data_IF_495688749373
#
_entry.id   IF_495688749373
#
_cell.length_a   1.000
_cell.length_b   1.000
_cell.length_c   1.000
_cell.angle_alpha   90.00
_cell.angle_beta   90.00
_cell.angle_gamma   90.00
#
_symmetry.space_group_name_H-M   'P 1'
#
loop_
_entity.id
_entity.type
_entity.pdbx_description
1 polymer ?
#
# COMPACT_ATOMS: atom_id res chain seq x y z
N UNK A 1 -14.32 43.59 25.80
CA UNK A 1 -13.34 43.60 26.56
C UNK A 1 -11.61 43.90 25.94
N UNK A 2 -10.61 44.32 26.21
CA UNK A 2 -9.58 44.58 26.00
C UNK A 2 -8.71 43.37 26.46
N UNK A 3 -8.89 41.83 25.86
CA UNK A 3 -7.77 40.95 26.00
C UNK A 3 -6.04 40.78 26.47
N UNK A 4 -5.86 42.20 26.91
CA UNK A 4 -4.24 41.82 26.76
C UNK A 4 -3.39 41.09 27.36
N UNK A 5 -2.92 40.64 26.43
CA UNK A 5 -2.12 39.10 27.05
C UNK A 5 -0.99 39.48 28.14
N UNK A 6 -0.48 38.82 28.85
CA UNK A 6 0.53 39.10 29.93
C UNK A 6 1.80 39.25 29.39
N UNK A 7 2.14 40.30 29.81
CA UNK A 7 3.39 40.72 29.49
C UNK A 7 5.04 39.46 29.80
N UNK A 8 5.36 39.15 28.72
CA UNK A 8 6.45 38.44 29.19
C UNK A 8 6.51 37.01 28.53
N UNK A 9 5.39 36.61 28.03
CA UNK A 9 4.62 35.32 27.58
C UNK A 9 5.32 35.16 25.94
N UNK A 10 5.87 34.53 25.96
CA UNK A 10 6.64 33.91 24.52
C UNK A 10 5.14 32.63 23.45
N UNK A 11 4.71 33.81 23.02
CA UNK A 11 3.12 33.25 22.73
C UNK A 11 3.18 31.73 21.75
N UNK A 12 4.61 32.05 20.32
CA UNK A 12 4.71 30.76 19.48
C UNK A 12 5.16 29.67 20.59
N UNK A 13 6.08 29.87 21.82
CA UNK A 13 5.88 28.42 22.70
C UNK A 13 4.97 28.14 23.30
N UNK A 14 4.00 28.75 23.68
CA UNK A 14 2.88 28.58 24.33
C UNK A 14 1.85 27.78 22.89
N UNK A 15 1.81 28.01 22.23
CA UNK A 15 0.92 27.71 21.02
C UNK A 15 1.85 26.11 20.62
N UNK A 16 2.77 26.13 20.64
CA UNK A 16 3.73 25.22 20.29
C UNK A 16 3.44 24.05 21.32
N UNK A 17 3.82 24.48 22.66
CA UNK A 17 3.70 23.41 23.61
C UNK A 17 2.04 23.02 23.86
N UNK A 18 0.68 23.64 23.24
CA UNK A 18 -0.32 23.44 23.30
C UNK A 18 -0.85 22.35 22.16
N UNK A 19 -0.01 21.97 21.05
CA UNK A 19 -0.32 21.27 20.11
C UNK A 19 -0.25 19.82 20.17
N UNK A 20 -0.90 19.11 20.55
CA UNK A 20 -0.86 17.36 20.49
C UNK A 20 0.01 16.75 19.08
N UNK A 21 0.98 17.43 18.63
CA UNK A 21 1.78 17.17 17.96
C UNK A 21 3.73 16.81 17.78
N UNK A 22 4.41 16.23 18.48
CA UNK A 22 6.06 16.37 19.09
C UNK A 22 6.62 17.43 17.44
N UNK A 23 7.11 18.56 18.08
CA UNK A 23 7.74 19.22 17.59
C UNK A 23 9.38 19.50 17.93
N UNK A 24 10.14 19.10 17.03
CA UNK A 24 11.78 19.65 17.55
C UNK A 24 12.02 20.39 16.32
N UNK A 25 13.33 21.13 16.54
CA UNK A 25 14.42 21.91 15.65
C UNK A 25 15.15 21.10 15.32
N UNK A 26 16.16 20.81 14.31
CA UNK A 26 17.49 20.40 14.39
C UNK A 26 18.52 20.99 13.96
N UNK A 27 19.47 21.33 14.57
CA UNK A 27 20.72 22.51 13.57
C UNK A 27 21.59 21.81 13.01
N UNK A 28 22.52 22.34 11.89
CA UNK A 28 23.49 21.49 10.94
C UNK A 28 24.45 20.63 11.39
N UNK A 29 24.31 20.81 13.16
CA UNK A 29 25.33 19.48 13.65
C UNK A 29 24.41 18.33 14.51
N UNK A 30 23.33 18.62 13.85
CA UNK A 30 22.26 17.42 14.36
C UNK A 30 21.88 17.55 15.43
N UNK A 31 22.26 18.14 16.72
CA UNK A 31 22.02 18.28 17.59
C UNK A 31 20.41 18.89 17.92
N UNK A 32 19.34 18.41 18.83
CA UNK A 32 17.63 19.22 18.65
C UNK A 32 18.12 20.63 19.67
N UNK A 33 17.85 21.35 18.97
CA UNK A 33 17.58 22.93 18.96
C UNK A 33 16.74 23.41 19.99
N UNK A 34 15.35 23.02 19.74
CA UNK A 34 14.05 22.91 20.19
C UNK A 34 12.87 21.57 20.45
N UNK A 35 12.42 21.47 21.31
CA UNK A 35 11.52 20.85 21.04
C UNK A 35 10.19 21.10 22.27
N UNK A 36 8.83 20.84 21.86
CA UNK A 36 8.11 21.39 22.48
C UNK A 36 7.82 19.98 23.66
N UNK A 37 6.52 20.62 24.59
CA UNK A 37 5.88 19.60 25.84
C UNK A 37 5.98 18.46 24.84
N UNK A 38 5.58 18.06 23.72
CA UNK A 38 4.36 16.68 23.40
C UNK A 38 6.10 16.19 22.62
N UNK A 39 6.83 17.07 22.36
CA UNK A 39 8.26 15.81 22.12
C UNK A 39 9.00 15.59 23.07
N UNK A 40 9.12 16.32 24.39
CA UNK A 40 9.24 16.07 25.53
C UNK A 40 8.95 14.94 26.36
N UNK A 41 7.50 14.50 25.94
CA UNK A 41 6.72 13.43 26.20
C UNK A 41 7.04 12.21 24.95
N UNK A 42 7.20 12.67 23.97
CA UNK A 42 7.39 11.54 23.39
C UNK A 42 8.76 11.07 23.15
N UNK A 43 10.11 11.42 23.42
CA UNK A 43 11.43 11.13 23.29
C UNK A 43 11.21 10.54 25.01
N UNK A 44 10.64 10.85 25.75
CA UNK A 44 10.82 11.09 27.48
C UNK A 44 11.64 11.03 28.07
N UNK A 45 12.31 12.32 27.66
CA UNK A 45 13.59 13.41 27.83
C UNK A 45 13.24 14.75 27.75
N UNK A 46 13.72 15.65 29.24
CA UNK A 46 13.20 16.70 28.61
C UNK A 46 14.00 17.54 27.55
N UNK A 47 13.15 18.52 27.48
CA UNK A 47 13.92 19.67 26.43
C UNK A 47 15.55 19.69 26.66
N UNK A 48 15.98 19.91 28.08
CA UNK A 48 17.60 20.35 28.26
C UNK A 48 18.65 19.34 28.18
N UNK A 49 17.36 18.08 28.06
CA UNK A 49 18.53 16.88 27.69
C UNK A 49 18.83 16.51 26.32
N UNK A 50 17.67 16.49 25.83
CA UNK A 50 17.58 16.52 24.07
C UNK A 50 18.37 17.38 23.29
N UNK A 51 18.11 18.93 24.26
CA UNK A 51 19.40 19.96 23.56
C UNK A 51 20.95 19.63 23.56
N UNK A 52 21.17 18.40 24.58
CA UNK A 52 22.65 18.11 24.78
C UNK A 52 23.08 16.58 23.85
N UNK A 53 22.09 16.67 23.20
CA UNK A 53 22.34 15.00 22.37
C UNK A 53 21.81 15.52 21.34
N UNK A 54 22.82 14.74 20.50
CA UNK A 54 21.91 14.81 18.25
C UNK A 54 20.94 13.64 18.43
N UNK A 55 20.29 14.01 17.30
CA UNK A 55 18.67 13.50 16.93
C UNK A 55 19.30 12.19 17.18
N UNK A 56 20.30 11.28 16.40
CA UNK A 56 20.30 10.08 16.73
C UNK A 56 20.70 8.97 17.59
N UNK A 57 21.02 9.97 18.74
CA UNK A 57 20.74 9.06 19.86
C UNK A 57 19.12 8.71 20.67
N UNK A 58 18.22 9.24 19.88
CA UNK A 58 17.12 9.65 20.37
C UNK A 58 16.02 8.21 19.31
N UNK A 59 16.51 8.08 17.89
CA UNK A 59 16.24 6.98 17.07
C UNK A 59 16.87 6.01 16.59
N UNK A 60 16.79 4.71 16.15
CA UNK A 60 17.36 3.62 15.89
C UNK A 60 18.30 3.95 14.83
N UNK A 61 19.07 2.91 15.07
CA UNK A 61 20.50 3.09 14.06
C UNK A 61 19.44 3.02 12.42
N UNK A 62 20.26 3.84 12.05
CA UNK A 62 19.67 3.82 9.93
C UNK A 62 18.18 4.79 10.04
N UNK A 63 17.64 5.05 11.22
CA UNK A 63 16.65 5.71 10.90
C UNK A 63 16.22 6.42 9.92
N UNK A 64 15.16 6.24 8.70
CA UNK A 64 15.30 7.06 7.75
C UNK A 64 14.76 8.45 8.46
N UNK A 65 14.81 8.84 9.51
CA UNK A 65 14.44 10.31 9.96
C UNK A 65 15.80 10.56 9.93
N UNK A 66 16.75 10.38 9.75
CA UNK A 66 18.43 11.19 9.73
C UNK A 66 18.62 11.29 8.14
N UNK A 67 18.70 10.44 6.90
CA UNK A 67 18.39 10.60 5.96
C UNK A 67 17.78 11.87 4.83
N UNK A 68 16.37 12.23 6.08
CA UNK A 68 15.43 12.51 5.71
C UNK A 68 15.82 14.30 5.70
N UNK A 69 16.00 14.37 7.62
CA UNK A 69 16.85 15.60 7.72
C UNK A 69 18.06 16.35 7.05
N UNK A 70 18.87 15.23 6.00
CA UNK A 70 20.53 15.79 5.41
C UNK A 70 19.14 15.90 3.66
N UNK A 71 18.32 15.26 3.35
CA UNK A 71 17.91 15.83 2.12
C UNK A 71 16.94 16.99 2.00
N UNK A 72 16.02 17.15 3.20
CA UNK A 72 16.06 18.49 3.57
C UNK A 72 16.65 20.11 3.22
N UNK A 73 18.03 19.70 3.79
CA UNK A 73 18.93 20.41 3.97
C UNK A 73 19.29 20.76 2.46
N UNK A 74 19.52 19.61 2.05
CA UNK A 74 20.11 20.20 0.41
C UNK A 74 19.24 20.66 -0.51
N UNK A 75 17.97 20.26 -0.24
CA UNK A 75 17.48 20.26 -0.89
C UNK A 75 16.61 21.69 -1.21
N UNK A 76 16.26 22.33 0.44
CA UNK A 76 15.97 23.14 0.95
C UNK A 76 14.22 23.36 0.31
N UNK A 77 13.78 21.83 0.50
CA UNK A 77 12.32 21.79 0.61
C UNK A 77 11.65 20.96 1.19
N UNK A 78 10.10 21.08 1.84
CA UNK A 78 9.75 19.97 2.70
C UNK A 78 9.63 18.93 2.39
N UNK A 79 9.16 17.64 3.10
CA UNK A 79 9.25 16.65 2.68
C UNK A 79 8.01 16.01 3.40
N UNK A 80 7.53 14.72 3.12
CA UNK A 80 6.57 14.32 4.18
C UNK A 80 6.91 13.02 3.77
N UNK A 81 6.91 11.87 4.84
CA UNK A 81 7.16 10.52 4.90
C UNK A 81 6.20 9.74 5.79
N UNK A 82 5.64 8.40 5.92
CA UNK A 82 4.96 7.74 6.09
C UNK A 82 5.16 6.15 6.55
N UNK A 83 4.85 6.66 7.65
CA UNK A 83 5.33 5.11 8.62
C UNK A 83 6.34 4.73 8.57
N UNK A 84 7.21 5.94 9.20
CA UNK A 84 8.59 5.50 9.65
C UNK A 84 8.64 4.77 11.03
N UNK A 85 9.41 4.01 10.66
CA UNK A 85 9.92 3.12 12.24
C UNK A 85 11.44 4.27 12.95
N UNK A 86 10.46 4.62 14.05
CA UNK A 86 11.20 5.21 15.35
C UNK A 86 11.20 4.30 16.11
N UNK A 87 11.60 2.85 16.58
CA UNK A 87 11.42 2.08 17.98
C UNK A 87 12.76 2.09 18.08
N UNK A 88 12.65 2.82 19.71
CA UNK A 88 14.16 2.72 20.03
C UNK A 88 13.74 2.01 21.59
N UNK A 89 14.89 1.18 22.31
CA UNK A 89 14.78 1.26 23.67
C UNK A 89 14.20 2.00 25.18
N UNK A 90 14.45 3.07 24.31
CA UNK A 90 13.59 4.63 25.30
C UNK A 90 12.51 4.77 24.92
N UNK A 91 12.18 4.23 23.72
CA UNK A 91 10.60 4.91 23.29
C UNK A 91 9.77 3.70 23.39
N UNK A 92 10.31 2.58 23.65
CA UNK A 92 8.97 1.37 23.36
C UNK A 92 9.18 0.53 22.50
N UNK A 93 8.68 -0.46 22.37
CA UNK A 93 7.98 -1.72 21.01
C UNK A 93 7.44 -0.48 20.04
N UNK A 94 7.76 -1.29 18.84
CA UNK A 94 6.57 -0.54 17.59
C UNK A 94 5.91 0.76 17.41
N UNK A 95 6.79 1.60 17.45
CA UNK A 95 6.08 3.08 16.79
C UNK A 95 6.98 3.68 15.60
N UNK A 96 5.73 3.25 14.92
CA UNK A 96 5.31 3.91 13.66
C UNK A 96 4.77 5.46 13.54
N UNK A 97 5.29 6.26 12.88
CA UNK A 97 5.00 7.80 12.49
C UNK A 97 5.06 8.44 11.27
N UNK A 98 4.25 9.63 10.97
CA UNK A 98 4.23 10.08 9.93
C UNK A 98 5.00 11.34 10.29
N UNK A 99 6.07 11.82 9.16
CA UNK A 99 7.31 12.77 9.84
C UNK A 99 6.97 13.79 8.25
N UNK A 100 6.54 14.98 8.78
CA UNK A 100 6.59 16.39 8.27
C UNK A 100 8.13 16.79 8.37
N UNK A 101 8.79 17.24 7.36
CA UNK A 101 10.36 18.00 7.54
C UNK A 101 9.78 18.94 7.40
N UNK A 102 10.82 19.89 7.40
CA UNK A 102 10.91 21.39 6.03
C UNK A 102 11.95 22.14 7.04
N UNK A 103 12.55 23.02 6.15
CA UNK A 103 13.89 23.72 5.94
C UNK A 103 13.10 24.95 6.57
N UNK A 104 13.98 25.67 7.92
CA UNK A 104 13.71 26.63 8.34
C UNK A 104 14.41 27.92 7.58
N UNK A 105 13.67 28.59 6.52
CA UNK A 105 13.99 29.70 6.30
C UNK A 105 15.40 30.66 6.08
N UNK A 106 14.40 31.47 7.64
CA UNK A 106 15.17 32.64 8.79
C UNK A 106 16.76 31.53 9.66
N UNK A 107 16.95 30.46 9.47
CA UNK A 107 18.28 30.02 10.27
C UNK A 107 18.50 28.84 9.22
N UNK A 108 19.51 29.39 8.32
CA UNK A 108 20.38 28.11 7.19
C UNK A 108 20.62 26.86 7.96
N UNK A 109 20.04 25.65 7.18
CA UNK A 109 20.76 24.34 7.86
C UNK A 109 19.74 24.03 8.90
N UNK A 110 18.96 24.97 9.49
CA UNK A 110 18.17 24.10 10.74
C UNK A 110 16.77 23.73 9.86
N UNK A 111 16.52 22.42 10.21
CA UNK A 111 15.18 21.91 9.85
C UNK A 111 14.25 21.35 11.17
N UNK A 112 13.01 22.05 11.07
CA UNK A 112 11.92 21.28 11.67
C UNK A 112 11.44 20.02 11.26
N UNK A 113 11.09 19.03 12.22
CA UNK A 113 10.28 17.74 12.19
C UNK A 113 9.32 17.87 13.46
N UNK A 114 8.41 17.74 12.49
CA UNK A 114 7.04 17.00 13.07
C UNK A 114 6.76 15.72 12.96
N UNK A 115 5.97 15.19 14.05
CA UNK A 115 6.26 13.74 14.44
C UNK A 115 4.68 13.54 14.51
N UNK A 116 3.68 13.04 13.49
CA UNK A 116 2.47 12.28 13.96
C UNK A 116 2.08 11.01 13.87
N UNK A 117 2.05 10.67 15.56
CA UNK A 117 1.76 9.41 15.60
C UNK A 117 0.14 9.49 15.28
N UNK A 118 0.15 8.12 15.00
CA UNK A 118 -1.23 7.23 14.63
C UNK A 118 -1.81 6.91 15.62
N UNK A 119 -3.21 6.91 15.78
CA UNK A 119 -4.29 6.29 16.69
C UNK A 119 -4.49 4.61 15.84
N UNK A 120 -5.05 4.12 17.00
CA UNK A 120 -5.47 2.76 16.34
C UNK A 120 -6.58 3.38 15.51
N UNK A 121 -7.36 4.50 15.77
CA UNK A 121 -8.36 4.83 14.93
C UNK A 121 -8.11 5.56 13.93
N UNK A 122 -6.97 5.58 13.36
CA UNK A 122 -6.23 6.18 11.83
C UNK A 122 -6.01 4.97 11.48
N UNK A 123 -5.35 3.58 12.19
CA UNK A 123 -5.23 2.85 11.22
C UNK A 123 -6.61 2.10 10.87
N UNK A 124 -7.67 1.74 11.71
CA UNK A 124 -8.77 1.17 11.00
C UNK A 124 -9.52 2.42 9.73
N UNK A 125 -9.27 3.87 10.12
CA UNK A 125 -10.13 4.35 9.48
C UNK A 125 -8.97 4.33 7.91
N UNK A 126 -8.06 4.66 8.21
CA UNK A 126 -7.09 4.15 6.76
C UNK A 126 -7.53 3.00 6.62
N UNK A 127 -7.45 1.56 6.91
CA UNK A 127 -8.34 0.24 6.34
C UNK A 127 -9.41 0.54 5.71
N UNK A 128 -10.45 1.71 6.26
CA UNK A 128 -11.54 1.93 5.64
C UNK A 128 -11.44 2.82 4.22
N UNK A 129 -10.42 3.94 4.50
CA UNK A 129 -9.78 4.55 3.40
C UNK A 129 -9.12 3.66 2.39
N UNK A 130 -8.61 3.01 2.31
CA UNK A 130 -7.90 1.79 1.71
C UNK A 130 -8.98 1.21 0.95
N UNK A 131 -10.03 0.54 1.59
CA UNK A 131 -10.99 -0.20 0.99
C UNK A 131 -11.84 0.82 0.26
N UNK A 132 -12.49 2.32 0.85
CA UNK A 132 -12.89 3.37 -0.34
C UNK A 132 -12.05 3.30 -1.60
N UNK A 133 -11.18 3.45 -1.44
CA UNK A 133 -9.90 3.74 -3.11
C UNK A 133 -10.05 3.01 -3.64
N UNK A 134 -9.78 1.12 -3.11
CA UNK A 134 -10.08 0.10 -3.93
C UNK A 134 -11.14 0.25 -4.43
N UNK A 135 -12.60 0.14 -3.54
CA UNK A 135 -13.78 0.22 -4.14
C UNK A 135 -13.82 0.86 -4.94
N UNK A 136 -13.74 2.43 -4.89
CA UNK A 136 -13.66 3.40 -6.34
C UNK A 136 -13.12 2.91 -7.29
N UNK A 137 -11.50 2.36 -7.48
CA UNK A 137 -11.29 1.35 -8.46
C UNK A 137 -11.59 0.01 -8.93
N UNK A 138 -11.76 -0.05 -8.24
CA UNK A 138 -13.10 -1.78 -8.33
C UNK A 138 -13.90 -1.75 -9.51
N UNK A 139 -15.02 -1.04 -8.98
CA UNK A 139 -15.93 -0.48 -9.89
C UNK A 139 -15.71 0.09 -11.05
N UNK A 140 -14.85 1.36 -11.33
CA UNK A 140 -14.08 1.64 -12.23
C UNK A 140 -13.86 0.43 -13.23
N UNK A 141 -12.91 -0.13 -12.64
CA UNK A 141 -12.75 -0.99 -13.57
C UNK A 141 -13.16 -1.87 -14.50
N UNK A 142 -14.38 -2.68 -13.46
CA UNK A 142 -16.01 -3.78 -14.43
C UNK A 142 -16.58 -2.60 -15.29
N UNK A 143 -16.62 -1.37 -14.94
CA UNK A 143 -17.27 -0.63 -15.93
C UNK A 143 -16.55 -0.55 -17.42
N UNK A 144 -15.15 -0.26 -16.94
CA UNK A 144 -14.22 0.14 -18.01
C UNK A 144 -13.64 -1.30 -18.86
N UNK A 145 -13.93 -2.53 -18.23
CA UNK A 145 -13.80 -4.05 -18.45
C UNK A 145 -15.16 -4.83 -19.91
N UNK A 146 -16.27 -3.73 -19.29
CA UNK A 146 -17.34 -3.98 -20.39
C UNK A 146 -17.15 -2.57 -21.04
N UNK A 147 -16.52 -1.67 -21.13
CA UNK A 147 -16.25 -0.62 -22.48
C UNK A 147 -15.48 -1.23 -22.92
N UNK A 148 -14.24 -1.69 -22.68
CA UNK A 148 -13.48 -2.44 -23.72
C UNK A 148 -13.48 -3.45 -24.56
N UNK A 149 -14.02 -4.54 -24.12
CA UNK A 149 -14.89 -5.50 -24.18
C UNK A 149 -15.46 -5.57 -25.31
N UNK A 150 -16.40 -4.42 -25.76
CA UNK A 150 -16.98 -4.04 -26.92
C UNK A 150 -16.20 -3.59 -27.95
N UNK A 151 -15.46 -2.99 -27.85
CA UNK A 151 -14.56 -2.66 -29.16
C UNK A 151 -13.98 -3.27 -29.83
N UNK A 152 -13.33 -4.35 -28.66
CA UNK A 152 -12.30 -6.03 -28.92
C UNK A 152 -13.51 -6.97 -29.71
N UNK A 153 -14.79 -6.45 -29.36
CA UNK A 153 -15.67 -7.70 -29.69
C UNK A 153 -15.96 -7.10 -31.65
N UNK A 154 -16.02 -6.09 -31.55
CA UNK A 154 -16.31 -5.40 -32.97
C UNK A 154 -14.83 -5.63 -33.30
N UNK A 155 -13.66 -5.36 -33.24
CA UNK A 155 -11.78 -5.67 -34.26
C UNK A 155 -11.92 -7.24 -34.35
N UNK A 156 -12.89 -7.56 -33.55
CA UNK A 156 -13.01 -10.02 -33.64
C UNK A 156 -13.46 -9.89 -34.60
N UNK A 157 -15.02 -9.56 -34.61
CA UNK A 157 -15.66 -9.76 -35.77
C UNK A 157 -15.11 -8.89 -37.31
N UNK A 158 -14.98 -8.05 -37.55
CA UNK A 158 -14.16 -7.81 -38.54
C UNK A 158 -12.80 -8.67 -38.86
N UNK A 159 -12.10 -9.39 -38.11
CA UNK A 159 -11.02 -9.57 -38.58
C UNK A 159 -11.36 -11.15 -38.60
N UNK A 160 -12.55 -11.85 -37.96
CA UNK A 160 -13.10 -13.08 -38.67
C UNK A 160 -13.87 -12.55 -40.16
N UNK A 161 -14.31 -11.67 -39.97
CA UNK A 161 -14.79 -11.13 -41.63
C UNK A 161 -13.93 -11.24 -42.54
N UNK A 162 -12.77 -10.48 -42.34
CA UNK A 162 -11.23 -10.23 -43.54
C UNK A 162 -10.77 -11.73 -43.51
N UNK A 163 -10.83 -12.63 -42.45
CA UNK A 163 -10.31 -13.68 -42.78
C UNK A 163 -10.50 -14.96 -43.76
N UNK A 164 -12.34 -14.73 -44.43
CA UNK A 164 -12.72 -14.97 -44.85
C UNK A 164 -13.12 -14.34 -46.22
N UNK A 165 -12.66 -13.72 -46.39
CA UNK A 165 -12.03 -12.22 -48.07
C UNK A 165 -10.96 -12.23 -48.04
N UNK A 166 -10.17 -12.30 -47.40
CA UNK A 166 -8.48 -12.00 -47.83
C UNK A 166 -7.84 -12.99 -48.50
N UNK A 167 -7.09 -13.08 -48.99
CA UNK A 167 -6.03 -14.26 -50.23
C UNK A 167 -5.45 -15.26 -48.70
N UNK A 168 -4.93 -16.06 -48.75
CA UNK A 168 -3.77 -16.98 -48.12
C UNK A 168 -2.78 -16.45 -47.50
N UNK A 169 -2.27 -15.23 -48.33
CA UNK A 169 -1.49 -14.72 -47.68
C UNK A 169 -1.46 -14.04 -46.73
N UNK A 170 -2.80 -12.90 -46.69
CA UNK A 170 -3.09 -12.08 -45.80
C UNK A 170 -3.72 -12.99 -44.73
N UNK A 171 -4.42 -13.76 -44.77
CA UNK A 171 -5.21 -14.82 -44.03
C UNK A 171 -4.48 -14.83 -42.50
N UNK A 172 -2.99 -15.20 -42.67
CA UNK A 172 -2.22 -15.50 -41.27
C UNK A 172 -2.12 -13.81 -40.42
N UNK A 173 -2.13 -13.01 -41.29
CA UNK A 173 -2.73 -11.45 -40.19
C UNK A 173 -3.66 -11.33 -39.73
N UNK A 174 -5.02 -11.80 -40.28
CA UNK A 174 -6.33 -11.62 -39.75
C UNK A 174 -6.38 -12.64 -38.91
N UNK A 175 -5.68 -14.09 -38.47
CA UNK A 175 -5.65 -14.71 -37.34
C UNK A 175 -4.86 -13.99 -36.36
N UNK A 176 -3.96 -13.58 -36.73
CA UNK A 176 -3.38 -12.61 -35.81
C UNK A 176 -3.77 -11.84 -34.65
N UNK A 177 -4.61 -10.93 -35.67
CA UNK A 177 -5.28 -9.94 -34.83
C UNK A 177 -6.67 -10.32 -33.62
N UNK A 178 -7.26 -11.80 -34.52
CA UNK A 178 -8.13 -12.27 -33.67
C UNK A 178 -7.39 -13.06 -32.65
N UNK A 179 -6.32 -13.79 -32.62
CA UNK A 179 -5.26 -14.04 -31.54
C UNK A 179 -5.07 -12.81 -30.63
N UNK A 180 -5.04 -12.27 -30.99
CA UNK A 180 -4.41 -11.01 -30.22
C UNK A 180 -5.15 -10.26 -29.49
N UNK A 181 -6.76 -10.00 -29.64
CA UNK A 181 -7.94 -9.40 -29.33
C UNK A 181 -8.49 -10.30 -28.43
N UNK A 182 -8.36 -11.86 -28.46
CA UNK A 182 -8.84 -12.56 -27.60
C UNK A 182 -7.98 -12.83 -26.05
N UNK A 183 -6.49 -12.48 -26.59
CA UNK A 183 -5.38 -12.01 -25.52
C UNK A 183 -5.76 -11.25 -24.70
N UNK A 184 -6.03 -9.82 -25.40
CA UNK A 184 -6.51 -8.81 -24.71
C UNK A 184 -8.01 -8.88 -23.58
N UNK A 185 -8.91 -9.67 -23.93
CA UNK A 185 -9.99 -9.96 -23.38
C UNK A 185 -9.65 -11.26 -22.39
N UNK A 186 -9.00 -11.92 -22.42
CA UNK A 186 -8.40 -12.80 -21.30
C UNK A 186 -7.37 -11.85 -20.22
N UNK A 187 -6.56 -10.90 -20.55
CA UNK A 187 -6.18 -9.67 -20.07
C UNK A 187 -7.44 -9.24 -18.83
N UNK A 188 -8.37 -8.47 -19.68
CA UNK A 188 -9.05 -7.64 -19.19
C UNK A 188 -10.33 -8.50 -18.01
N UNK A 189 -10.14 -9.98 -18.41
CA UNK A 189 -11.22 -10.08 -17.38
C UNK A 189 -10.65 -10.55 -16.20
N UNK A 190 -9.31 -10.94 -16.29
CA UNK A 190 -8.18 -11.27 -15.38
C UNK A 190 -8.00 -9.75 -14.11
N UNK A 191 -8.29 -8.63 -14.61
CA UNK A 191 -8.57 -7.28 -14.10
C UNK A 191 -9.85 -7.59 -13.26
N UNK A 192 -10.97 -8.03 -13.55
CA UNK A 192 -12.37 -8.13 -13.56
C UNK A 192 -12.15 -8.60 -12.51
N UNK A 193 -11.98 -10.18 -11.96
CA UNK A 193 -11.68 -10.90 -11.07
C UNK A 193 -10.94 -10.32 -9.86
N UNK A 194 -10.15 -9.23 -9.58
CA UNK A 194 -9.79 -8.62 -8.88
C UNK A 194 -10.41 -7.48 -8.12
N UNK A 195 -11.88 -7.10 -8.94
CA UNK A 195 -13.02 -5.82 -8.77
C UNK A 195 -13.85 -6.64 -8.11
N UNK A 196 -14.30 -7.64 -8.37
CA UNK A 196 -16.02 -8.56 -8.18
C UNK A 196 -15.69 -8.30 -6.76
N UNK A 197 -16.37 -7.25 -5.61
CA UNK A 197 -16.67 -7.50 -4.15
C UNK A 197 -17.99 -8.40 -4.13
N UNK A 198 -18.60 -8.99 -4.50
CA UNK A 198 -19.89 -9.97 -4.30
C UNK A 198 -19.27 -10.35 -3.27
N UNK A 199 -20.33 -10.78 -2.24
CA UNK A 199 -20.20 -11.49 -0.97
C UNK A 199 -20.09 -13.12 -1.68
N UNK A 200 -18.79 -13.60 -1.55
CA UNK A 200 -18.42 -14.65 -1.96
C UNK A 200 -19.48 -16.07 -1.58
N UNK A 201 -20.42 -16.63 -2.14
CA UNK A 201 -21.22 -17.48 -1.56
C UNK A 201 -20.15 -18.81 -1.12
N UNK A 202 -20.16 -18.83 0.01
CA UNK A 202 -19.42 -19.77 1.10
C UNK A 202 -20.39 -20.47 1.18
N UNK A 203 -19.99 -22.10 0.83
CA UNK A 203 -20.28 -23.18 1.27
C UNK A 203 -19.68 -24.12 2.30
N UNK A 204 -20.34 -25.20 2.93
CA UNK A 204 -19.41 -26.59 3.68
C UNK A 204 -18.54 -27.37 2.09
N UNK A 205 -17.71 -26.80 1.99
CA UNK A 205 -16.96 -27.92 0.82
C UNK A 205 -16.00 -28.78 1.25
N UNK A 206 -16.33 -29.88 0.42
CA UNK A 206 -14.64 -31.10 0.92
C UNK A 206 -13.78 -30.93 0.07
N UNK A 207 -12.83 -30.43 0.18
CA UNK A 207 -11.21 -30.03 0.06
C UNK A 207 -10.52 -31.39 -0.94
N UNK A 208 -11.11 -32.39 -0.72
CA UNK A 208 -10.47 -33.50 -1.76
C UNK A 208 -11.40 -33.67 -3.14
N UNK A 209 -12.56 -33.34 -3.05
CA UNK A 209 -13.04 -33.15 -4.21
C UNK A 209 -12.71 -31.87 -5.14
N UNK A 210 -12.32 -30.68 -4.71
CA UNK A 210 -11.92 -29.91 -5.26
C UNK A 210 -10.07 -30.00 -5.59
N UNK A 211 -9.08 -30.79 -5.09
CA UNK A 211 -7.76 -31.66 -5.41
C UNK A 211 -8.35 -32.24 -6.59
N UNK A 212 -9.01 -33.51 -6.34
CA UNK A 212 -9.09 -34.43 -7.52
C UNK A 212 -9.40 -33.73 -8.35
N UNK A 213 -10.17 -32.82 -9.10
CA UNK A 213 -11.00 -32.34 -9.91
C UNK A 213 -9.27 -31.15 -10.19
N UNK A 214 -8.96 -30.56 -9.61
CA UNK A 214 -8.04 -29.69 -10.13
C UNK A 214 -6.73 -31.05 -10.96
N UNK A 215 -6.01 -31.86 -9.96
CA UNK A 215 -5.49 -33.17 -10.14
C UNK A 215 -5.96 -33.31 -11.63
N UNK A 216 -7.24 -33.39 -12.21
CA UNK A 216 -7.65 -33.96 -13.46
C UNK A 216 -7.33 -33.38 -14.49
N UNK A 217 -7.59 -32.07 -14.20
CA UNK A 217 -7.31 -30.81 -15.14
C UNK A 217 -6.07 -30.52 -15.47
N UNK A 218 -5.09 -30.52 -14.51
CA UNK A 218 -3.35 -30.57 -14.68
C UNK A 218 -3.06 -31.56 -15.51
N UNK A 219 -2.88 -33.20 -15.06
CA UNK A 219 -3.00 -34.08 -16.38
C UNK A 219 -3.37 -34.07 -17.26
N UNK A 220 -4.89 -33.84 -17.19
CA UNK A 220 -5.07 -33.90 -19.40
C UNK A 220 -4.52 -32.37 -19.64
N UNK A 221 -3.90 -31.40 -19.49
CA UNK A 221 -3.06 -30.17 -19.89
C UNK A 221 -1.71 -29.77 -19.10
N UNK A 222 -1.51 -28.92 -18.81
CA UNK A 222 -0.20 -28.44 -18.48
C UNK A 222 0.83 -29.25 -17.74
N UNK A 223 0.38 -30.39 -17.21
CA UNK A 223 1.22 -31.28 -16.23
C UNK A 223 0.93 -32.83 -16.65
N UNK A 224 0.39 -33.06 -17.91
CA UNK A 224 0.35 -34.10 -18.69
C UNK A 224 1.72 -35.43 -18.41
N UNK A 225 3.04 -34.63 -18.41
CA UNK A 225 3.98 -35.14 -18.12
C UNK A 225 5.15 -35.35 -17.06
N UNK A 226 3.95 -34.69 -15.79
CA UNK A 226 4.41 -34.47 -14.39
C UNK A 226 3.98 -35.60 -13.55
N UNK A 227 4.99 -35.68 -12.62
CA UNK A 227 4.34 -37.11 -11.51
C UNK A 227 3.49 -36.34 -10.16
N UNK A 228 2.27 -36.28 -10.36
CA UNK A 228 1.62 -35.84 -9.30
C UNK A 228 1.13 -36.12 -8.36
N UNK A 229 1.85 -36.20 -7.30
CA UNK A 229 1.66 -37.29 -5.94
C UNK A 229 0.85 -36.47 -4.90
N UNK A 230 -0.47 -36.82 -4.47
CA UNK A 230 -1.40 -36.56 -3.60
C UNK A 230 -0.98 -37.22 -1.65
N UNK A 231 -0.54 -36.38 -0.93
CA UNK A 231 -0.73 -36.43 -0.18
C UNK A 231 -1.62 -35.54 1.09
N UNK A 232 -2.78 -36.54 1.57
CA UNK A 232 -3.78 -35.39 2.10
C UNK A 232 -4.40 -36.53 3.84
N UNK A 233 -4.50 -35.40 4.48
CA UNK A 233 -5.16 -36.20 5.77
C UNK A 233 -6.59 -36.62 5.46
N UNK A 234 -7.54 -38.10 5.46
CA UNK A 234 -8.71 -38.25 4.86
C UNK A 234 -9.62 -37.49 5.65
N UNK A 235 -9.06 -37.45 7.00
CA UNK A 235 -10.67 -37.11 8.24
C UNK A 235 -10.63 -35.62 8.09
N UNK A 236 -9.86 -34.55 7.08
CA UNK A 236 -10.15 -33.22 7.38
C UNK A 236 -11.56 -33.07 7.01
N UNK A 237 -12.26 -32.06 7.94
CA UNK A 237 -13.38 -31.80 7.82
C UNK A 237 -13.71 -30.67 6.45
N UNK A 238 -15.22 -30.97 6.06
CA UNK A 238 -15.39 -29.63 4.85
C UNK A 238 -15.14 -28.04 5.07
N UNK A 239 -14.32 -27.58 4.29
CA UNK A 239 -14.18 -26.26 4.46
C UNK A 239 -15.00 -25.51 4.60
N UNK A 240 -15.24 -24.22 4.90
CA UNK A 240 -16.35 -23.03 4.72
C UNK A 240 -15.73 -21.84 3.56
N UNK A 241 -15.92 -22.16 2.13
CA UNK A 241 -15.37 -21.52 1.15
C UNK A 241 -16.46 -21.86 0.04
N UNK A 242 -15.70 -20.73 -1.51
CA UNK A 242 -16.28 -21.01 -2.67
C UNK A 242 -15.55 -22.06 -3.22
N UNK A 243 -16.21 -23.05 -3.97
CA UNK A 243 -15.51 -24.51 -4.93
C UNK A 243 -14.77 -24.03 -5.67
N UNK A 244 -15.14 -22.95 -6.93
CA UNK A 244 -15.03 -22.84 -7.93
C UNK A 244 -13.34 -21.52 -7.67
N UNK A 245 -13.53 -21.07 -7.00
CA UNK A 245 -12.53 -19.77 -5.99
C UNK A 245 -11.32 -21.06 -5.72
N UNK A 246 -11.55 -22.25 -4.84
CA UNK A 246 -10.28 -22.67 -4.78
C UNK A 246 -9.87 -23.77 -5.51
N UNK A 247 -10.79 -24.04 -6.65
CA UNK A 247 -10.03 -24.61 -7.76
C UNK A 247 -9.31 -23.59 -8.76
N UNK A 248 -9.13 -22.86 -8.77
CA UNK A 248 -8.68 -21.42 -9.95
C UNK A 248 -7.28 -21.15 -8.56
N UNK A 249 -7.79 -21.36 -7.50
CA UNK A 249 -6.24 -21.03 -6.68
C UNK A 249 -5.44 -22.31 -6.55
N UNK A 250 -6.19 -23.40 -6.37
CA UNK A 250 -4.71 -24.57 -6.60
C UNK A 250 -4.60 -25.10 -7.90
N UNK A 251 -5.29 -24.58 -9.50
CA UNK A 251 -4.98 -24.64 -10.64
C UNK A 251 -3.81 -23.42 -11.21
N UNK A 252 -4.08 -22.31 -10.23
CA UNK A 252 -2.68 -21.13 -10.25
C UNK A 252 -1.30 -21.70 -9.61
N UNK A 253 -0.99 -22.63 -8.60
CA UNK A 253 -0.46 -22.86 -7.76
C UNK A 253 0.79 -24.09 -8.26
N UNK A 254 -0.11 -25.17 -9.15
CA UNK A 254 0.46 -26.49 -9.20
C UNK A 254 1.09 -25.93 -11.03
#
# INVERSE_FOLDING_TARGET
MNTALPAGLNLATIVLDTIRHPVIMVAPDGRIVFANAEAEDFFRSSASVLARSGLERFVPFGSPLLSLVEQVRERRAPFNEYRVDISSPLLGGERLVDLYVAPVAELPGHVVVLFQERSMADKIDRQMTHRGAARSVSGLASMLAHEIKNPLSGIRGAAQLLESVVSDEDRALARLITDETDRIVALVDRMEVFSDERPIDRQPVNIHVVLDHVKAIARNGFASNVRIVADYDPSLPPVHANRDQLVQVFLNLV
#
